data_IF_822461418449
#
_entry.id   IF_822461418449
#
_cell.length_a   1.000
_cell.length_b   1.000
_cell.length_c   1.000
_cell.angle_alpha   90.00
_cell.angle_beta   90.00
_cell.angle_gamma   90.00
#
_symmetry.space_group_name_H-M   'P 1'
#
loop_
_entity.id
_entity.type
_entity.pdbx_description
1 polymer ?
#
# COMPACT_ATOMS: atom_id res chain seq x y z
N UNK A 1 4.79 -15.17 4.51
CA UNK A 1 4.16 -14.27 3.95
C UNK A 1 5.07 -13.00 4.20
N UNK A 2 5.43 -12.36 5.12
CA UNK A 2 6.23 -11.39 5.30
C UNK A 2 8.04 -11.85 5.29
N UNK A 3 8.00 -12.74 5.84
CA UNK A 3 9.35 -13.25 5.53
C UNK A 3 9.74 -13.96 3.87
N UNK A 4 8.67 -14.23 3.16
CA UNK A 4 8.40 -14.38 1.74
C UNK A 4 8.86 -12.55 1.10
N UNK A 5 8.18 -11.91 1.89
CA UNK A 5 8.85 -10.37 1.15
C UNK A 5 10.41 -10.24 1.42
N UNK A 6 10.73 -10.31 2.71
CA UNK A 6 11.92 -10.12 2.55
C UNK A 6 12.52 -10.83 1.69
N UNK A 7 12.59 -12.38 1.87
CA UNK A 7 13.74 -13.08 1.35
C UNK A 7 13.97 -12.72 -0.40
N UNK A 8 11.98 -12.50 -0.97
CA UNK A 8 12.49 -11.75 -2.41
C UNK A 8 13.19 -10.41 -2.50
N UNK A 9 12.70 -9.40 -1.19
CA UNK A 9 13.73 -8.11 -1.50
C UNK A 9 15.04 -8.13 -1.76
N UNK A 10 15.89 -9.24 -1.92
CA UNK A 10 17.40 -9.00 -1.84
C UNK A 10 17.30 -9.40 -3.67
N UNK A 11 16.83 -10.37 -4.19
CA UNK A 11 17.13 -10.28 -5.69
C UNK A 11 16.56 -9.03 -6.33
N UNK A 12 16.19 -7.90 -6.08
CA UNK A 12 15.43 -6.67 -6.66
C UNK A 12 17.04 -5.39 -6.93
N UNK A 13 16.91 -5.04 -7.68
CA UNK A 13 17.58 -4.12 -7.96
C UNK A 13 17.15 -2.55 -7.72
N UNK A 14 17.94 -1.84 -7.46
CA UNK A 14 17.66 -0.52 -7.22
C UNK A 14 18.11 0.67 -8.24
N UNK A 15 17.32 1.83 -8.61
CA UNK A 15 17.99 3.34 -8.46
C UNK A 15 17.61 4.39 -7.59
N UNK A 16 18.25 5.42 -7.27
CA UNK A 16 18.14 6.61 -7.34
C UNK A 16 17.88 7.43 -8.39
N UNK A 17 16.34 8.30 -8.48
CA UNK A 17 16.34 8.90 -9.22
C UNK A 17 15.49 10.21 -9.11
N UNK A 18 15.63 10.48 -7.44
CA UNK A 18 15.25 11.96 -6.98
C UNK A 18 15.37 12.24 -5.62
N UNK A 19 16.32 13.21 -5.16
CA UNK A 19 16.25 13.52 -3.71
C UNK A 19 16.10 14.82 -3.39
N UNK A 20 15.16 15.35 -2.43
CA UNK A 20 14.46 16.75 -2.15
C UNK A 20 14.67 16.53 -0.18
N UNK A 21 15.61 17.02 -0.11
CA UNK A 21 15.75 17.08 1.75
C UNK A 21 15.32 15.89 2.00
N UNK A 22 15.15 15.70 3.15
CA UNK A 22 14.74 14.05 3.64
C UNK A 22 14.05 13.13 2.97
N UNK A 23 13.65 13.03 1.82
CA UNK A 23 12.99 12.35 1.20
C UNK A 23 13.53 12.31 0.02
N UNK A 24 13.87 10.72 -0.71
CA UNK A 24 14.49 10.09 -1.71
C UNK A 24 14.03 9.44 -2.60
N UNK A 25 13.59 9.68 -3.69
CA UNK A 25 12.50 8.32 -4.76
C UNK A 25 13.98 7.43 -5.24
N UNK A 26 13.29 6.27 -5.53
CA UNK A 26 13.88 4.82 -6.05
C UNK A 26 13.00 4.33 -7.41
N UNK A 27 13.27 3.74 -7.78
CA UNK A 27 12.82 2.70 -9.19
C UNK A 27 13.29 1.32 -8.48
N UNK A 28 12.54 0.47 -8.44
CA UNK A 28 12.90 -1.02 -7.42
C UNK A 28 12.18 -1.73 -8.50
N UNK A 29 12.94 -2.53 -8.92
CA UNK A 29 12.56 -4.21 -10.36
C UNK A 29 13.54 -4.85 -9.75
N UNK A 30 12.85 -6.23 -10.45
CA UNK A 30 13.78 -7.40 -10.86
C UNK A 30 14.45 -7.78 -12.29
N UNK A 31 15.02 -7.81 -12.05
CA UNK A 31 16.55 -8.14 -13.51
C UNK A 31 15.75 -9.43 -14.54
N UNK A 32 15.30 -10.15 -14.15
CA UNK A 32 14.11 -10.68 -14.95
C UNK A 32 13.37 -9.83 -15.76
N UNK A 33 12.55 -9.17 -14.89
CA UNK A 33 11.08 -8.69 -15.60
C UNK A 33 11.37 -6.78 -15.58
N UNK A 34 12.10 -6.54 -16.76
CA UNK A 34 12.05 -5.26 -16.76
C UNK A 34 10.87 -4.10 -16.60
N UNK A 35 9.59 -4.92 -17.20
CA UNK A 35 8.55 -4.28 -17.02
C UNK A 35 7.53 -4.01 -15.85
N UNK A 36 8.39 -4.61 -14.36
CA UNK A 36 8.03 -4.51 -13.12
C UNK A 36 8.49 -3.23 -12.51
N UNK A 37 9.14 -2.47 -13.17
CA UNK A 37 9.52 -0.99 -12.04
C UNK A 37 8.44 -0.40 -11.34
N UNK A 38 8.86 -0.33 -9.30
CA UNK A 38 8.11 0.43 -8.78
C UNK A 38 9.05 1.08 -8.07
N UNK A 39 8.39 2.40 -8.37
CA UNK A 39 8.79 3.59 -7.17
C UNK A 39 8.39 3.91 -5.82
N UNK A 40 9.50 4.05 -5.30
CA UNK A 40 9.33 3.95 -3.71
C UNK A 40 9.97 5.18 -3.43
N UNK A 41 9.17 6.10 -2.33
CA UNK A 41 9.78 7.31 -1.60
C UNK A 41 10.02 6.95 -0.06
N UNK A 42 11.21 6.93 -0.03
CA UNK A 42 11.84 6.97 1.44
C UNK A 42 11.56 8.12 1.78
N UNK A 43 11.06 8.24 3.68
CA UNK A 43 11.81 9.85 4.21
C UNK A 43 12.90 9.44 5.31
N UNK A 44 13.46 9.60 5.37
CA UNK A 44 14.46 9.62 6.49
C UNK A 44 14.09 10.74 7.87
N UNK A 45 13.58 11.81 7.50
CA UNK A 45 13.39 12.29 8.73
C UNK A 45 12.22 11.33 10.34
N UNK A 46 11.94 10.20 10.18
CA UNK A 46 10.47 9.72 10.07
C UNK A 46 10.87 7.72 10.06
N UNK A 47 11.79 7.56 9.30
CA UNK A 47 12.29 6.35 8.69
C UNK A 47 10.61 5.61 8.23
N UNK A 48 10.08 6.68 6.98
CA UNK A 48 9.13 5.80 6.63
C UNK A 48 9.32 5.54 5.13
N UNK A 49 9.02 4.81 4.13
CA UNK A 49 9.05 4.16 2.86
C UNK A 49 7.32 4.13 2.50
N UNK A 50 7.00 4.23 1.20
CA UNK A 50 5.72 4.48 0.37
C UNK A 50 6.26 4.06 -1.02
N UNK A 51 5.69 2.78 -0.88
CA UNK A 51 5.87 2.16 -2.38
C UNK A 51 4.29 2.40 -3.21
N UNK A 52 4.64 2.18 -4.75
CA UNK A 52 3.30 2.88 -5.43
C UNK A 52 2.55 1.62 -5.41
N UNK A 53 2.65 0.30 -4.85
CA UNK A 53 2.30 -0.87 -4.69
C UNK A 53 0.92 -0.78 -3.74
N UNK A 54 1.30 0.07 -2.80
CA UNK A 54 1.04 0.12 -1.38
C UNK A 54 0.18 -1.03 -0.39
N UNK A 55 1.32 -1.52 0.13
CA UNK A 55 0.76 -3.03 0.05
C UNK A 55 0.76 -3.07 1.86
N UNK A 56 1.21 -1.89 2.52
CA UNK A 56 1.46 -1.57 3.92
C UNK A 56 -0.05 -1.10 3.89
N UNK A 57 -0.68 -0.12 3.35
CA UNK A 57 -2.18 0.07 3.07
C UNK A 57 -3.39 -0.67 3.05
N UNK A 58 -3.23 -1.39 2.44
CA UNK A 58 -3.80 -2.85 1.79
C UNK A 58 -4.00 -3.95 2.70
N UNK A 59 -2.79 -4.23 3.06
CA UNK A 59 -2.77 -5.58 3.81
C UNK A 59 -1.79 -5.66 5.34
N UNK A 60 -1.39 -4.41 5.62
CA UNK A 60 -0.97 -4.03 7.11
C UNK A 60 0.50 -4.78 7.10
N UNK A 61 1.07 -4.82 5.89
CA UNK A 61 2.57 -5.34 5.86
C UNK A 61 3.37 -5.17 4.91
N UNK A 62 4.74 -4.88 5.01
CA UNK A 62 6.20 -4.04 3.95
C UNK A 62 6.10 -5.04 2.87
N UNK A 63 5.84 -4.38 1.64
CA UNK A 63 6.39 -4.71 0.47
C UNK A 63 7.76 -5.03 0.62
N UNK A 64 8.25 -5.97 -0.26
CA UNK A 64 9.54 -6.49 -0.82
C UNK A 64 10.19 -5.28 -1.61
N UNK A 65 9.52 -4.64 -1.84
CA UNK A 65 10.19 -3.22 -2.60
C UNK A 65 10.39 -2.16 -1.47
N UNK A 66 9.58 -1.86 -0.63
CA UNK A 66 10.09 -1.23 0.70
C UNK A 66 11.35 -2.20 1.72
N UNK A 67 11.09 -3.19 1.69
CA UNK A 67 12.25 -3.91 2.59
C UNK A 67 13.36 -3.86 1.47
N UNK A 68 13.31 -3.61 0.50
CA UNK A 68 14.63 -3.63 -0.19
C UNK A 68 15.17 -1.75 -0.36
N UNK A 69 14.61 -0.73 -0.27
CA UNK A 69 15.00 0.32 0.40
C UNK A 69 15.46 0.59 1.76
N UNK A 70 14.61 -0.25 2.76
CA UNK A 70 15.47 -0.42 4.07
C UNK A 70 16.63 -1.16 4.31
N UNK A 71 16.63 -1.98 3.24
CA UNK A 71 17.84 -2.96 3.13
C UNK A 71 19.13 -1.79 2.18
N UNK A 72 18.65 -1.02 1.63
CA UNK A 72 19.93 0.27 1.25
C UNK A 72 19.68 1.38 1.85
N UNK A 73 19.25 2.08 3.18
CA UNK A 73 18.91 3.02 3.56
C UNK A 73 19.71 2.78 5.23
N UNK A 74 20.26 1.12 5.35
CA UNK A 74 20.92 0.56 6.46
C UNK A 74 19.30 0.85 7.55
N UNK A 75 18.54 0.75 7.32
CA UNK A 75 17.31 0.40 8.61
C UNK A 75 17.29 -1.10 9.13
N UNK A 76 17.95 -0.91 9.93
CA UNK A 76 18.22 -2.81 10.49
C UNK A 76 16.88 -2.49 11.54
N UNK A 77 16.13 -1.47 12.03
CA UNK A 77 15.25 -1.73 12.65
C UNK A 77 14.04 -1.18 12.15
N UNK A 78 12.56 -2.35 12.37
CA UNK A 78 11.61 -1.53 11.60
C UNK A 78 10.81 -0.43 12.82
N UNK A 79 10.21 0.47 11.89
CA UNK A 79 9.78 1.70 12.89
C UNK A 79 8.53 1.10 13.61
N UNK A 80 8.10 1.45 14.53
CA UNK A 80 7.09 0.69 15.78
C UNK A 80 5.07 1.06 14.66
N UNK A 81 5.62 2.43 14.31
CA UNK A 81 4.19 1.90 12.74
C UNK A 81 3.94 1.40 11.77
N UNK A 82 4.94 0.70 11.62
CA UNK A 82 4.93 -0.39 10.62
C UNK A 82 4.45 -2.26 11.68
N UNK A 83 4.52 -1.85 12.64
CA UNK A 83 4.04 -3.03 13.38
C UNK A 83 2.75 -2.83 13.81
N UNK A 84 1.87 -3.70 13.43
CA UNK A 84 0.44 -3.50 13.54
C UNK A 84 0.06 -4.57 14.42
N UNK A 85 -0.73 -4.34 15.62
CA UNK A 85 -1.07 -5.74 16.62
C UNK A 85 -1.59 -7.15 16.22
N UNK A 86 -2.15 -6.86 15.02
CA UNK A 86 -2.81 -8.50 14.21
C UNK A 86 -1.17 -9.36 13.73
N UNK A 87 0.21 -8.21 14.01
CA UNK A 87 1.24 -9.44 13.73
C UNK A 87 1.83 -9.58 14.85
N UNK A 88 1.84 -9.11 15.80
CA UNK A 88 2.07 -9.00 16.84
C UNK A 88 2.22 -10.60 17.66
N UNK A 89 2.82 -10.82 19.07
CA UNK A 89 2.72 -12.23 19.40
C UNK A 89 1.05 -11.88 20.38
N UNK A 90 0.56 -10.61 20.58
CA UNK A 90 -0.29 -9.97 21.54
C UNK A 90 -1.28 -10.07 20.66
N UNK A 91 -1.73 -10.47 19.53
CA UNK A 91 -2.69 -10.76 18.39
C UNK A 91 -4.14 -11.41 18.98
N UNK A 92 -3.37 -12.59 20.00
CA UNK A 92 -4.50 -13.36 20.60
C UNK A 92 -4.95 -12.65 22.06
N UNK A 93 -4.50 -11.43 22.34
CA UNK A 93 -4.68 -10.22 23.49
C UNK A 93 -5.97 -8.95 23.13
N UNK A 94 -7.24 -9.32 22.73
CA UNK A 94 -7.84 -9.01 22.56
C UNK A 94 -8.09 -7.62 23.48
N UNK A 95 -7.98 -6.13 23.38
CA UNK A 95 -7.90 -5.43 23.95
C UNK A 95 -7.18 -4.90 25.87
N UNK A 96 -5.92 -4.87 25.72
CA UNK A 96 -4.86 -4.45 26.72
C UNK A 96 -5.14 -3.39 26.88
N UNK A 97 -6.10 -2.69 27.98
CA UNK A 97 -6.41 -1.63 28.85
C UNK A 97 -5.23 -1.12 29.27
N UNK A 98 -4.81 0.09 29.30
CA UNK A 98 -3.62 0.47 29.66
C UNK A 98 -4.11 1.03 31.75
N UNK A 99 -2.97 1.21 31.99
CA UNK A 99 -2.86 1.45 33.70
C UNK A 99 -3.58 2.43 33.96
N UNK A 100 -4.00 3.26 32.82
CA UNK A 100 -5.01 4.50 32.99
C UNK A 100 -6.63 4.56 33.09
N UNK A 101 -6.65 3.05 32.28
CA UNK A 101 -8.35 3.00 32.02
C UNK A 101 -9.30 3.87 31.21
N UNK A 102 -8.30 4.52 30.21
CA UNK A 102 -8.56 5.19 28.91
C UNK A 102 -8.46 4.30 27.65
N UNK A 103 -10.12 3.91 27.09
CA UNK A 103 -9.97 3.52 25.61
C UNK A 103 -9.09 4.44 24.77
N UNK A 104 -7.73 3.49 24.27
CA UNK A 104 -7.13 4.32 23.45
C UNK A 104 -8.26 3.93 21.73
N UNK A 105 -9.17 4.92 22.18
CA UNK A 105 -9.87 5.29 20.80
C UNK A 105 -8.71 5.40 19.78
N UNK A 106 -8.82 4.72 19.02
CA UNK A 106 -7.84 4.96 17.49
C UNK A 106 -8.85 5.76 16.84
N UNK A 107 -8.59 7.35 16.96
CA UNK A 107 -9.24 8.71 16.29
C UNK A 107 -8.67 8.06 14.68
N UNK A 108 -9.27 7.55 14.18
CA UNK A 108 -9.67 6.99 13.29
C UNK A 108 -10.48 8.41 12.39
N UNK A 109 -10.13 9.48 12.59
CA UNK A 109 -10.76 10.45 11.20
C UNK A 109 -10.44 9.88 10.02
N UNK A 110 -11.36 9.72 9.23
CA UNK A 110 -11.65 9.40 8.18
C UNK A 110 -10.48 9.80 6.62
N UNK A 111 -9.80 9.20 6.85
CA UNK A 111 -8.37 9.87 5.85
C UNK A 111 -8.41 8.86 4.49
N UNK A 112 -8.04 9.46 3.38
CA UNK A 112 -8.28 9.28 2.02
C UNK A 112 -7.10 7.40 2.34
N UNK A 113 -6.83 7.32 3.51
CA UNK A 113 -5.88 5.71 3.52
C UNK A 113 -7.10 4.61 3.41
N UNK A 114 -8.01 5.01 4.65
CA UNK A 114 -8.95 3.80 4.53
C UNK A 114 -10.21 4.04 3.85
N UNK A 115 -10.66 5.29 2.95
CA UNK A 115 -11.29 4.50 1.70
C UNK A 115 -10.53 3.97 0.77
N UNK A 116 -9.13 4.07 0.77
CA UNK A 116 -8.31 3.38 -0.21
C UNK A 116 -8.05 1.86 0.00
N UNK A 117 -8.14 1.75 1.03
CA UNK A 117 -7.87 0.49 1.67
C UNK A 117 -9.00 -0.41 1.76
N UNK A 118 -10.68 0.24 1.71
CA UNK A 118 -11.64 -0.45 1.39
C UNK A 118 -11.79 -0.75 0.22
N UNK A 119 -11.21 -0.12 -0.93
CA UNK A 119 -11.46 -0.04 -2.29
C UNK A 119 -10.46 -1.27 -2.81
N UNK A 120 -9.27 -1.44 -2.23
CA UNK A 120 -8.44 -2.48 -2.20
C UNK A 120 -9.20 -3.95 -1.92
N UNK A 121 -9.68 -3.97 -0.42
CA UNK A 121 -10.24 -5.14 -0.09
C UNK A 121 -11.35 -5.60 -1.15
N UNK A 122 -12.11 -4.92 -1.41
CA UNK A 122 -13.36 -4.98 -2.16
C UNK A 122 -12.47 -5.96 -3.59
N UNK A 123 -11.38 -4.94 -4.07
CA UNK A 123 -11.17 -5.66 -5.41
C UNK A 123 -10.57 -7.15 -5.33
N UNK A 124 -9.91 -7.15 -3.98
CA UNK A 124 -9.48 -8.42 -3.42
C UNK A 124 -10.25 -9.82 -3.55
N UNK A 125 -11.30 -9.08 -2.93
CA UNK A 125 -12.55 -10.02 -3.16
C UNK A 125 -13.18 -10.88 -4.28
N UNK A 126 -13.24 -9.46 -5.02
CA UNK A 126 -14.09 -9.52 -6.34
C UNK A 126 -12.98 -10.44 -7.16
N UNK A 127 -11.58 -10.08 -7.12
CA UNK A 127 -10.69 -11.30 -7.65
C UNK A 127 -10.35 -12.40 -7.55
N UNK A 128 -10.61 -12.59 -5.74
CA UNK A 128 -10.38 -14.14 -5.43
C UNK A 128 -11.70 -15.22 -5.85
N UNK A 129 -12.72 -14.69 -5.43
CA UNK A 129 -13.62 -15.18 -6.50
C UNK A 129 -13.93 -15.41 -7.92
N UNK A 130 -13.37 -14.07 -8.86
CA UNK A 130 -13.15 -14.20 -9.92
C UNK A 130 -12.56 -15.16 -10.70
N UNK A 131 -11.46 -15.72 -10.17
CA UNK A 131 -10.61 -16.61 -10.47
C UNK A 131 -10.90 -18.01 -10.14
N UNK A 132 -12.13 -18.40 -9.92
CA UNK A 132 -12.31 -19.84 -9.29
C UNK A 132 -12.50 -20.31 -10.20
N UNK A 133 -12.82 -20.09 -11.60
CA UNK A 133 -12.97 -21.07 -12.90
C UNK A 133 -12.56 -19.78 -13.94
N UNK A 134 -12.85 -20.66 -15.04
CA UNK A 134 -12.61 -19.68 -16.48
C UNK A 134 -13.83 -18.97 -17.04
N UNK A 135 -14.94 -18.89 -16.43
CA UNK A 135 -16.07 -18.33 -16.49
C UNK A 135 -16.47 -17.51 -15.75
N UNK A 136 -16.49 -17.76 -14.98
CA UNK A 136 -15.90 -16.39 -13.52
C UNK A 136 -14.83 -15.52 -13.81
N UNK A 137 -14.13 -16.02 -14.39
CA UNK A 137 -13.19 -15.07 -14.78
C UNK A 137 -13.54 -13.88 -15.97
N UNK A 138 -13.56 -14.35 -16.92
CA UNK A 138 -14.55 -13.48 -17.92
C UNK A 138 -15.43 -12.46 -17.36
N UNK A 139 -16.69 -13.14 -16.83
CA UNK A 139 -17.19 -12.43 -16.16
C UNK A 139 -16.74 -11.41 -15.57
N UNK A 140 -15.68 -11.83 -14.46
CA UNK A 140 -15.60 -10.75 -13.23
C UNK A 140 -14.53 -9.49 -13.91
N UNK A 141 -13.44 -9.99 -15.43
CA UNK A 141 -13.19 -8.82 -16.02
C UNK A 141 -13.34 -8.11 -16.45
N UNK A 142 -14.86 -8.44 -17.13
CA UNK A 142 -15.64 -7.56 -18.09
C UNK A 142 -16.48 -6.50 -16.88
N UNK A 143 -16.20 -7.01 -15.80
CA UNK A 143 -17.09 -6.48 -14.33
C UNK A 143 -16.23 -5.29 -14.57
N UNK A 144 -14.73 -5.43 -14.10
CA UNK A 144 -14.13 -4.89 -13.52
C UNK A 144 -13.94 -3.53 -14.66
N UNK A 145 -13.62 -3.87 -15.52
CA UNK A 145 -13.44 -2.86 -16.98
C UNK A 145 -14.23 -1.73 -17.05
N UNK A 146 -15.82 -2.60 -16.77
CA UNK A 146 -16.75 -1.53 -17.24
C UNK A 146 -16.82 -0.57 -15.79
N UNK A 147 -16.60 -1.15 -14.56
CA UNK A 147 -16.15 -0.71 -13.29
C UNK A 147 -15.05 0.60 -13.49
N UNK A 148 -14.27 0.47 -14.26
CA UNK A 148 -12.92 0.80 -14.59
C UNK A 148 -13.61 2.02 -15.41
N UNK A 149 -14.06 1.90 -16.62
CA UNK A 149 -14.62 3.07 -17.15
C UNK A 149 -15.69 4.32 -16.46
N UNK A 150 -16.74 3.79 -15.74
CA UNK A 150 -17.53 4.75 -15.21
C UNK A 150 -16.79 5.30 -14.06
N UNK A 151 -15.85 5.31 -13.36
CA UNK A 151 -14.74 5.78 -12.57
C UNK A 151 -14.40 6.85 -13.01
N UNK A 152 -13.03 6.25 -14.11
CA UNK A 152 -12.69 7.53 -14.98
C UNK A 152 -13.84 8.21 -15.43
N UNK A 153 -15.13 8.36 -16.38
CA UNK A 153 -15.80 9.18 -16.59
C UNK A 153 -16.49 10.00 -15.59
N UNK A 154 -16.60 9.44 -13.92
CA UNK A 154 -17.03 9.92 -13.42
C UNK A 154 -15.97 11.24 -12.53
N UNK A 155 -14.72 10.50 -12.56
CA UNK A 155 -13.43 11.74 -12.06
C UNK A 155 -13.25 12.45 -13.14
N UNK A 156 -13.42 12.25 -14.68
CA UNK A 156 -13.41 13.82 -15.52
C UNK A 156 -14.49 14.63 -15.28
N UNK A 157 -15.59 13.98 -14.66
CA UNK A 157 -16.64 15.07 -14.45
C UNK A 157 -16.55 15.97 -13.33
N UNK A 158 -15.91 15.20 -12.25
CA UNK A 158 -15.69 16.22 -11.48
C UNK A 158 -14.62 17.31 -11.27
N UNK A 159 -13.52 16.99 -12.39
CA UNK A 159 -12.24 17.81 -12.74
C UNK A 159 -13.12 18.74 -13.63
N UNK A 160 -14.00 18.97 -14.40
CA UNK A 160 -14.38 19.93 -15.16
C UNK A 160 -15.24 20.58 -14.60
N UNK A 161 -15.75 20.69 -13.30
CA UNK A 161 -16.95 21.25 -12.21
C UNK A 161 -15.94 22.50 -11.24
N UNK A 162 -14.65 22.40 -11.27
CA UNK A 162 -13.98 22.97 -10.45
C UNK A 162 -13.85 24.81 -10.87
N UNK A 163 -13.85 24.95 -12.04
CA UNK A 163 -13.25 25.55 -12.99
C UNK A 163 -14.19 27.23 -13.59
N UNK A 164 -15.67 26.75 -13.04
CA UNK A 164 -16.56 27.43 -13.11
C UNK A 164 -17.10 28.36 -11.94
N UNK A 165 -16.53 28.21 -10.99
CA UNK A 165 -16.97 29.51 -9.75
C UNK A 165 -15.81 30.51 -9.45
N UNK A 166 -15.41 31.18 -10.63
CA UNK A 166 -14.31 32.27 -10.54
C UNK A 166 -14.58 33.46 -12.14
N UNK A 167 -16.04 33.72 -12.01
CA UNK A 167 -16.22 34.94 -12.49
C UNK A 167 -16.88 35.71 -11.74
#
# INVERSE_FOLDING_TARGET
MFQDQFVQSISYRHKKIEENGSKVVYNVWREDYERSVRTVTFDSSNITAKCSYQLFEFAGYLCRHVLKIFLVEDVRKLPTHYIIKRWTRDAKLGSIIDAHGEEMQADCHETVTITYSKLCQEAINIATKGSTSKEMYLVTIQILQNARKEVEAAYKQMSIGSNKDSV
#
